data_IF_660759699904
#
_entry.id   IF_660759699904
#
_cell.length_a   1.000
_cell.length_b   1.000
_cell.length_c   1.000
_cell.angle_alpha   90.00
_cell.angle_beta   90.00
_cell.angle_gamma   90.00
#
_symmetry.space_group_name_H-M   'P 1'
#
loop_
_entity.id
_entity.type
_entity.pdbx_description
1 polymer ?
#
# COMPACT_ATOMS: atom_id res chain seq x y z
N UNK A 1 -51.00 49.10 65.52
CA UNK A 1 -50.12 49.08 66.42
C UNK A 1 -49.25 48.27 66.15
N UNK A 2 -48.33 48.85 65.84
CA UNK A 2 -47.02 48.25 65.87
C UNK A 2 -46.73 46.60 66.35
N UNK A 3 -45.14 46.19 65.77
CA UNK A 3 -44.55 44.80 66.01
C UNK A 3 -44.27 43.93 64.57
N UNK A 4 -43.26 43.82 64.59
CA UNK A 4 -42.00 43.79 64.89
C UNK A 4 -40.80 43.72 63.58
N UNK A 5 -39.39 44.05 63.62
CA UNK A 5 -38.67 44.00 62.63
C UNK A 5 -37.54 42.90 62.85
N UNK A 6 -37.86 41.96 61.81
CA UNK A 6 -36.59 41.04 61.72
C UNK A 6 -35.74 41.20 60.65
N UNK A 7 -34.04 42.08 60.78
CA UNK A 7 -32.99 42.20 60.13
C UNK A 7 -32.08 40.71 60.27
N UNK A 8 -32.02 40.63 58.95
CA UNK A 8 -30.95 39.40 58.60
C UNK A 8 -29.78 39.82 59.05
N UNK A 9 -29.02 38.97 59.92
CA UNK A 9 -27.34 39.35 59.91
C UNK A 9 -26.80 39.00 59.10
N UNK A 10 -25.20 39.96 59.41
CA UNK A 10 -24.65 40.14 58.27
C UNK A 10 -23.22 38.70 58.36
N UNK A 11 -23.28 37.72 57.71
CA UNK A 11 -21.79 36.58 58.21
C UNK A 11 -21.92 35.79 57.57
N UNK A 12 -21.02 35.79 56.42
CA UNK A 12 -20.87 34.60 55.61
C UNK A 12 -19.68 35.13 54.55
N UNK A 13 -18.76 35.40 54.54
CA UNK A 13 -17.23 35.47 53.62
C UNK A 13 -17.83 33.94 52.47
N UNK A 14 -18.25 34.26 51.09
CA UNK A 14 -17.62 32.58 50.43
C UNK A 14 -16.56 31.87 50.96
N UNK A 15 -15.71 31.15 50.77
CA UNK A 15 -14.53 30.09 50.94
C UNK A 15 -13.71 30.52 49.58
N UNK A 16 -12.47 31.19 49.58
CA UNK A 16 -11.70 31.38 48.83
C UNK A 16 -11.83 30.19 47.61
N UNK A 17 -12.26 30.41 46.34
CA UNK A 17 -12.07 29.76 45.59
C UNK A 17 -10.56 29.24 45.25
N UNK A 18 -10.57 27.78 45.34
CA UNK A 18 -9.56 27.59 45.17
C UNK A 18 -8.37 27.29 43.57
N UNK A 19 -8.00 28.37 43.63
CA UNK A 19 -7.39 28.88 41.86
C UNK A 19 -6.40 27.90 42.15
N UNK A 20 -6.71 26.53 40.82
CA UNK A 20 -5.45 25.65 40.70
C UNK A 20 -4.61 26.36 39.46
N UNK A 21 -3.48 26.43 40.24
CA UNK A 21 -2.17 27.24 39.31
C UNK A 21 -2.31 26.01 37.94
N UNK A 22 -2.40 26.43 36.44
CA UNK A 22 -2.11 25.90 34.90
C UNK A 22 -0.80 25.33 34.99
N UNK A 23 -0.25 24.65 35.40
CA UNK A 23 1.24 24.59 35.04
C UNK A 23 1.17 23.99 33.51
N UNK A 24 1.88 24.89 33.31
CA UNK A 24 2.43 24.28 31.76
C UNK A 24 3.15 22.47 31.66
N UNK A 25 2.33 22.17 31.19
CA UNK A 25 2.45 20.78 30.56
C UNK A 25 3.93 20.78 30.31
N UNK A 26 4.96 19.70 31.17
CA UNK A 26 6.13 19.52 30.06
C UNK A 26 5.80 18.79 29.16
N UNK A 27 6.96 19.84 27.92
CA UNK A 27 6.86 19.37 26.02
C UNK A 27 5.95 18.91 25.64
N UNK A 28 5.26 20.12 24.68
CA UNK A 28 3.99 19.69 23.97
C UNK A 28 5.14 18.83 23.12
N UNK A 29 4.49 17.45 23.05
CA UNK A 29 5.31 16.55 22.22
C UNK A 29 4.78 16.77 20.97
N UNK A 30 5.00 16.81 19.52
CA UNK A 30 5.11 17.40 18.44
C UNK A 30 4.37 16.54 18.01
N UNK A 31 3.01 17.22 17.53
CA UNK A 31 1.48 16.26 16.93
C UNK A 31 2.29 16.15 15.58
N UNK A 32 2.81 16.42 14.93
CA UNK A 32 3.91 16.25 13.60
C UNK A 32 5.62 16.01 13.62
N UNK A 33 5.47 14.77 13.75
CA UNK A 33 6.86 13.96 13.44
C UNK A 33 7.41 14.53 11.85
N UNK A 34 8.50 15.50 11.81
CA UNK A 34 8.76 15.81 10.41
C UNK A 34 9.46 14.51 9.42
N UNK A 35 8.67 14.43 8.64
CA UNK A 35 9.14 13.29 7.52
C UNK A 35 10.23 13.18 7.11
N UNK A 36 11.06 12.26 7.64
CA UNK A 36 12.23 11.44 7.08
C UNK A 36 11.98 10.88 5.10
N UNK A 37 12.18 11.67 4.62
CA UNK A 37 12.37 10.64 3.23
C UNK A 37 13.46 9.26 3.18
N UNK A 38 12.01 8.43 2.47
CA UNK A 38 12.66 6.93 2.56
C UNK A 38 13.13 6.69 1.15
N UNK A 39 14.31 6.05 1.01
CA UNK A 39 14.83 6.08 0.07
C UNK A 39 15.45 4.47 -0.31
N UNK A 40 14.34 3.43 -0.80
CA UNK A 40 14.67 2.01 -0.66
C UNK A 40 15.92 2.28 -1.59
N UNK A 41 16.92 0.67 -1.11
CA UNK A 41 17.55 0.40 -2.00
C UNK A 41 16.92 -0.74 -3.11
N UNK A 42 17.97 -1.29 -4.52
CA UNK A 42 17.00 -1.85 -5.19
C UNK A 42 17.54 -3.08 -4.80
N UNK A 43 16.51 -4.82 -4.78
CA UNK A 43 17.05 -5.62 -4.91
C UNK A 43 16.44 -6.71 -5.59
N UNK A 44 17.24 -8.09 -5.91
CA UNK A 44 16.96 -9.04 -6.95
C UNK A 44 16.52 -9.99 -6.12
N UNK A 45 15.52 -10.78 -6.60
CA UNK A 45 14.96 -11.95 -6.12
C UNK A 45 13.95 -12.21 -6.39
N UNK A 46 12.67 -13.37 -5.56
CA UNK A 46 11.64 -14.13 -6.34
C UNK A 46 10.46 -12.85 -5.95
N UNK A 47 10.47 -11.88 -4.97
CA UNK A 47 8.99 -11.60 -4.74
C UNK A 47 9.94 -10.06 -5.56
N UNK A 48 10.65 -9.80 -5.49
CA UNK A 48 10.80 -8.18 -6.72
C UNK A 48 10.48 -8.87 -7.94
N UNK A 49 10.83 -10.18 -8.76
CA UNK A 49 10.42 -10.71 -9.81
C UNK A 49 8.95 -10.31 -9.96
N UNK A 50 8.34 -11.29 -8.81
CA UNK A 50 6.95 -11.82 -8.75
C UNK A 50 5.77 -9.68 -8.84
N UNK A 51 6.86 -9.47 -8.13
CA UNK A 51 5.88 -7.89 -8.22
C UNK A 51 6.51 -6.88 -9.45
N UNK A 52 7.10 -7.15 -10.00
CA UNK A 52 7.58 -6.34 -11.52
C UNK A 52 6.53 -7.32 -12.58
N UNK A 53 6.40 -8.49 -12.38
CA UNK A 53 5.52 -8.83 -13.46
C UNK A 53 4.22 -8.77 -12.86
N UNK A 54 3.45 -8.59 -11.94
CA UNK A 54 1.88 -8.07 -11.69
C UNK A 54 2.26 -6.62 -11.96
N UNK A 55 3.23 -5.68 -11.41
CA UNK A 55 3.31 -4.78 -12.29
C UNK A 55 2.92 -4.24 -13.75
N UNK A 56 3.66 -4.88 -14.71
CA UNK A 56 3.59 -5.23 -15.61
C UNK A 56 2.35 -6.18 -16.42
N UNK A 57 1.58 -7.12 -15.71
CA UNK A 57 -0.29 -7.48 -15.88
C UNK A 57 -0.88 -6.28 -15.95
N UNK A 58 -0.65 -5.76 -14.66
CA UNK A 58 -1.75 -4.95 -14.18
C UNK A 58 -1.54 -3.32 -15.16
N UNK A 59 -0.55 -2.91 -15.17
CA UNK A 59 -0.15 -2.00 -16.64
C UNK A 59 -0.68 -2.33 -17.95
N UNK A 60 -0.56 -3.44 -18.73
CA UNK A 60 -1.05 -3.71 -19.55
C UNK A 60 -2.25 -4.44 -19.75
N UNK A 61 -2.75 -4.84 -18.60
CA UNK A 61 -4.50 -4.86 -18.42
C UNK A 61 -4.94 -3.15 -18.45
N UNK A 62 -4.36 -2.49 -17.68
CA UNK A 62 -4.60 -0.68 -17.62
C UNK A 62 -4.89 -0.26 -18.73
N UNK A 63 -3.67 -0.27 -19.75
CA UNK A 63 -4.05 0.62 -21.24
C UNK A 63 -3.75 0.28 -21.75
N UNK A 64 -3.58 -1.22 -22.17
CA UNK A 64 -4.80 -1.87 -23.33
C UNK A 64 -5.80 -1.62 -23.52
N UNK A 65 -7.27 -2.86 -22.40
CA UNK A 65 -8.48 -3.14 -22.34
C UNK A 65 -8.79 -1.97 -23.16
N UNK A 66 -8.49 -0.48 -22.94
CA UNK A 66 -9.73 0.48 -23.46
C UNK A 66 -9.60 0.93 -25.04
N UNK A 67 -8.42 0.37 -25.41
CA UNK A 67 -8.07 0.04 -27.03
C UNK A 67 -8.94 -1.11 -27.76
N UNK A 68 -9.28 -1.89 -27.34
CA UNK A 68 -9.82 -3.29 -27.86
C UNK A 68 -10.95 -3.25 -27.94
N UNK A 69 -11.13 -3.59 -29.44
CA UNK A 69 -12.14 -3.70 -29.45
C UNK A 69 -13.41 -4.79 -30.07
N UNK A 70 -14.83 -5.07 -29.08
CA UNK A 70 -15.29 -6.20 -29.08
C UNK A 70 -16.34 -6.00 -30.16
N UNK A 71 -16.92 -6.61 -31.60
CA UNK A 71 -18.10 -6.22 -32.17
C UNK A 71 -18.24 -5.07 -32.43
N UNK A 72 -17.22 -4.26 -32.51
CA UNK A 72 -17.38 -2.97 -33.57
C UNK A 72 -17.50 -1.83 -32.06
N UNK A 73 -17.25 -2.37 -30.85
CA UNK A 73 -17.91 -1.35 -29.81
C UNK A 73 -16.20 -1.69 -28.62
N UNK A 74 -15.76 -0.22 -28.31
CA UNK A 74 -14.73 -0.46 -26.84
C UNK A 74 -15.28 -1.77 -26.04
N UNK A 75 -13.88 -2.62 -25.99
CA UNK A 75 -14.22 -3.66 -25.05
C UNK A 75 -14.43 -3.26 -23.36
N UNK A 76 -13.88 -2.13 -22.64
CA UNK A 76 -14.68 -1.81 -21.29
C UNK A 76 -14.67 -0.41 -21.80
N UNK A 77 -15.92 -0.05 -21.31
CA UNK A 77 -16.50 1.38 -21.23
C UNK A 77 -17.68 1.55 -20.35
N UNK A 78 -17.71 2.21 -19.50
CA UNK A 78 -18.42 2.85 -18.77
C UNK A 78 -19.17 4.31 -19.21
N UNK A 79 -19.83 4.26 -19.78
CA UNK A 79 -20.36 5.92 -20.65
C UNK A 79 -21.60 6.24 -19.00
N UNK A 80 -21.19 7.63 -18.89
CA UNK A 80 -21.94 7.31 -17.55
C UNK A 80 -23.58 8.49 -18.45
N UNK A 81 -22.57 9.06 -19.70
CA UNK A 81 -23.89 9.76 -20.25
C UNK A 81 -25.08 8.88 -20.96
N UNK A 82 -24.61 8.31 -21.42
CA UNK A 82 -25.77 7.42 -21.91
C UNK A 82 -26.40 6.27 -20.84
N UNK A 83 -25.83 5.69 -20.17
CA UNK A 83 -25.93 5.39 -18.77
C UNK A 83 -25.97 3.50 -19.26
N UNK A 84 -24.91 3.26 -19.96
CA UNK A 84 -24.57 2.19 -20.44
C UNK A 84 -23.30 1.67 -20.35
N UNK A 85 -23.26 0.50 -20.04
CA UNK A 85 -21.65 -0.43 -19.50
C UNK A 85 -21.62 -1.03 -20.66
N UNK A 86 -20.50 -1.29 -21.40
CA UNK A 86 -19.85 -2.25 -22.18
C UNK A 86 -18.86 -2.79 -21.40
N UNK A 87 -18.53 -4.28 -20.96
CA UNK A 87 -17.76 -4.71 -20.44
C UNK A 87 -17.69 -6.41 -20.78
N UNK A 88 -16.78 -6.40 -21.55
CA UNK A 88 -16.04 -7.18 -22.25
C UNK A 88 -17.27 -8.00 -23.99
N UNK A 89 -18.30 -7.37 -24.63
CA UNK A 89 -19.22 -7.79 -25.20
C UNK A 89 -20.33 -7.80 -24.89
N UNK A 90 -20.91 -7.43 -23.44
CA UNK A 90 -21.84 -7.32 -22.72
C UNK A 90 -22.21 -5.79 -22.57
N UNK A 91 -23.43 -5.49 -22.81
CA UNK A 91 -24.02 -4.07 -22.53
C UNK A 91 -25.17 -4.11 -21.40
N UNK A 92 -24.80 -3.53 -20.40
CA UNK A 92 -25.72 -3.79 -18.83
C UNK A 92 -26.16 -2.01 -19.34
N UNK A 93 -27.59 -2.35 -19.03
CA UNK A 93 -28.42 -1.15 -18.86
C UNK A 93 -28.61 -0.27 -17.24
N UNK A 94 -28.96 0.51 -16.86
CA UNK A 94 -29.38 1.16 -15.65
C UNK A 94 -30.28 0.14 -14.80
N UNK A 95 -31.11 -0.85 -15.13
CA UNK A 95 -31.88 -1.37 -15.00
C UNK A 95 -30.72 -2.73 -14.38
N UNK A 96 -29.66 -3.23 -14.90
CA UNK A 96 -29.06 -4.38 -14.62
C UNK A 96 -28.11 -3.78 -13.71
N UNK A 97 -28.19 -2.43 -13.31
CA UNK A 97 -27.14 -1.72 -11.76
C UNK A 97 -27.42 -2.97 -10.89
N UNK A 98 -28.33 -3.71 -10.52
CA UNK A 98 -28.48 -5.19 -9.52
C UNK A 98 -27.00 -5.75 -9.88
N UNK A 99 -27.05 -5.91 -10.93
CA UNK A 99 -25.96 -6.52 -11.17
C UNK A 99 -24.22 -6.43 -11.08
N UNK A 100 -24.24 -4.70 -11.55
CA UNK A 100 -23.37 -4.30 -10.92
C UNK A 100 -22.97 -4.10 -9.80
N UNK A 101 -23.89 -3.92 -8.89
CA UNK A 101 -23.65 -3.70 -7.66
C UNK A 101 -23.46 -5.05 -6.81
N UNK A 102 -24.09 -6.27 -7.09
CA UNK A 102 -23.86 -7.31 -7.05
C UNK A 102 -22.57 -8.01 -7.47
N UNK A 103 -21.88 -7.79 -8.26
CA UNK A 103 -20.48 -7.75 -8.78
C UNK A 103 -19.34 -7.10 -8.02
N UNK A 104 -19.77 -5.43 -7.83
CA UNK A 104 -18.63 -5.11 -6.75
C UNK A 104 -18.91 -5.32 -5.86
N UNK A 105 -19.91 -6.08 -4.99
CA UNK A 105 -20.04 -6.53 -3.26
C UNK A 105 -19.11 -7.82 -3.46
N UNK A 106 -19.90 -8.96 -4.08
CA UNK A 106 -18.79 -10.26 -4.31
C UNK A 106 -17.35 -9.83 -4.85
N UNK A 107 -16.84 -8.71 -5.48
CA UNK A 107 -15.32 -8.19 -5.60
C UNK A 107 -14.74 -7.75 -4.03
N UNK A 108 -15.43 -6.79 -3.73
CA UNK A 108 -15.32 -6.56 -2.34
C UNK A 108 -14.85 -7.51 -1.34
N UNK A 109 -16.44 -9.01 -1.39
CA UNK A 109 -15.64 -9.55 0.12
C UNK A 109 -14.53 -10.67 -0.84
N UNK A 110 -14.30 -10.71 -1.97
CA UNK A 110 -13.36 -11.73 -2.43
C UNK A 110 -12.31 -11.42 -1.81
N UNK A 111 -12.36 -9.91 -1.98
CA UNK A 111 -11.03 -9.29 -1.65
C UNK A 111 -10.67 -9.16 -0.24
N UNK A 112 -11.78 -8.99 1.06
CA UNK A 112 -11.69 -9.45 2.08
C UNK A 112 -11.27 -10.76 2.42
N UNK A 113 -11.53 -11.93 1.68
CA UNK A 113 -11.23 -13.07 1.79
C UNK A 113 -9.93 -13.38 1.58
N UNK A 114 -9.59 -12.91 0.66
CA UNK A 114 -8.07 -12.87 -0.07
C UNK A 114 -7.29 -12.39 1.17
N UNK A 115 -7.65 -11.43 1.80
CA UNK A 115 -6.94 -10.58 3.26
C UNK A 115 -6.53 -11.49 4.17
N UNK A 116 -8.02 -12.29 4.57
CA UNK A 116 -7.73 -13.27 5.64
C UNK A 116 -6.97 -14.41 5.38
N UNK A 117 -6.63 -14.55 3.89
CA UNK A 117 -5.92 -15.51 4.22
C UNK A 117 -4.35 -15.44 3.89
N UNK A 118 -4.08 -14.45 3.08
CA UNK A 118 -3.16 -13.90 2.33
C UNK A 118 -2.50 -12.33 3.20
N UNK A 119 -3.40 -11.96 3.96
CA UNK A 119 -2.76 -10.74 4.71
C UNK A 119 -2.51 -9.41 3.29
N UNK A 120 -1.51 -8.94 3.30
CA UNK A 120 -1.23 -7.70 2.80
C UNK A 120 -0.87 -7.77 1.48
N UNK A 121 -0.65 -9.04 0.73
CA UNK A 121 -0.06 -9.54 -0.84
C UNK A 121 -0.69 -8.28 -1.94
N UNK A 122 -2.38 -8.16 -1.91
CA UNK A 122 -2.61 -7.38 -2.41
C UNK A 122 -1.86 -6.13 -2.63
N UNK A 123 -1.64 -5.84 -1.20
CA UNK A 123 -0.92 -4.02 -0.88
C UNK A 123 0.28 -3.60 -2.14
N UNK A 124 0.97 -5.33 -1.84
CA UNK A 124 2.49 -5.17 -2.41
C UNK A 124 2.65 -5.16 -3.43
N UNK A 125 1.34 -6.32 -4.44
CA UNK A 125 1.59 -6.73 -5.51
C UNK A 125 1.12 -6.08 -6.72
N UNK A 126 -0.32 -5.24 -6.23
CA UNK A 126 -1.34 -4.82 -7.40
C UNK A 126 -2.51 -3.82 -6.79
N UNK A 127 -1.80 -2.74 -5.80
CA UNK A 127 -2.40 -1.86 -5.40
C UNK A 127 -2.05 -0.59 -6.17
N UNK A 128 -2.98 0.11 -6.98
CA UNK A 128 -2.19 0.90 -7.86
C UNK A 128 -1.16 2.04 -7.54
N UNK A 129 -1.41 1.99 -6.18
CA UNK A 129 -0.72 3.02 -5.04
C UNK A 129 0.80 2.44 -4.98
N UNK A 130 0.79 0.89 -4.95
CA UNK A 130 2.01 0.72 -4.74
C UNK A 130 2.67 0.30 -6.09
N UNK A 131 1.99 -0.03 -6.92
CA UNK A 131 2.31 -0.48 -8.49
C UNK A 131 2.97 1.26 -9.10
N UNK A 132 2.03 2.31 -8.98
CA UNK A 132 2.82 3.59 -9.62
C UNK A 132 3.65 3.60 -8.73
N UNK A 133 3.82 4.08 -7.40
CA UNK A 133 5.35 3.83 -6.65
C UNK A 133 6.37 3.19 -7.30
N UNK A 134 6.09 2.09 -7.58
CA UNK A 134 7.44 0.98 -8.05
C UNK A 134 7.81 1.75 -9.55
N UNK A 135 7.19 1.70 -10.04
CA UNK A 135 7.55 2.35 -11.28
C UNK A 135 8.54 4.19 -10.95
N UNK A 136 7.43 4.94 -10.20
CA UNK A 136 8.35 5.78 -10.26
C UNK A 136 9.29 6.29 -10.13
N UNK A 137 9.60 4.88 -8.78
CA UNK A 137 10.84 4.62 -7.94
C UNK A 137 11.51 4.22 -9.27
N UNK A 138 11.49 2.95 -9.95
CA UNK A 138 12.19 3.16 -10.99
C UNK A 138 12.98 3.81 -12.38
N UNK A 139 11.55 4.93 -12.93
CA UNK A 139 12.27 6.07 -13.22
C UNK A 139 13.32 6.67 -12.21
N UNK A 140 12.91 7.01 -11.30
CA UNK A 140 14.36 7.50 -10.77
C UNK A 140 15.20 7.23 -10.32
N UNK A 141 15.68 5.67 -10.10
CA UNK A 141 16.52 4.57 -9.88
C UNK A 141 17.28 4.62 -11.06
N UNK A 142 16.78 5.00 -12.49
CA UNK A 142 17.67 4.65 -13.43
C UNK A 142 18.18 6.14 -14.17
N UNK A 143 18.06 7.12 -13.27
CA UNK A 143 18.00 8.46 -13.93
C UNK A 143 19.21 9.12 -12.26
N UNK A 144 18.82 8.86 -11.63
CA UNK A 144 19.64 9.30 -10.05
C UNK A 144 20.21 7.98 -9.47
N UNK A 145 20.28 7.00 -9.98
CA UNK A 145 20.98 5.80 -9.75
C UNK A 145 20.64 5.19 -8.14
N UNK A 146 21.40 4.43 -7.73
CA UNK A 146 20.56 3.46 -6.26
C UNK A 146 20.93 4.22 -5.10
N UNK A 147 20.35 3.69 -4.07
CA UNK A 147 20.01 4.49 -2.78
C UNK A 147 21.19 5.32 -2.37
N UNK A 148 22.56 4.76 -2.38
CA UNK A 148 23.40 5.99 -1.99
C UNK A 148 23.95 6.99 -2.86
N UNK A 149 23.80 6.60 -4.06
CA UNK A 149 23.82 7.95 -5.01
C UNK A 149 22.77 9.03 -4.82
N UNK A 150 21.24 8.41 -4.52
CA UNK A 150 20.47 9.59 -4.31
C UNK A 150 20.48 10.24 -2.92
N UNK A 151 21.18 9.09 -1.99
CA UNK A 151 21.21 10.01 -0.60
C UNK A 151 22.58 11.23 -1.30
N UNK A 152 23.16 10.60 -1.88
CA UNK A 152 24.40 11.55 -2.23
C UNK A 152 24.02 13.30 -3.26
N UNK A 153 23.09 12.71 -4.11
CA UNK A 153 22.44 13.69 -4.68
C UNK A 153 21.74 14.74 -3.77
N UNK A 154 20.88 14.40 -3.19
CA UNK A 154 20.10 14.95 -1.92
C UNK A 154 20.88 16.14 -0.71
N UNK A 155 22.13 15.27 -0.74
CA UNK A 155 23.34 15.71 0.41
C UNK A 155 24.37 16.68 0.09
N UNK A 156 24.27 16.89 -1.14
CA UNK A 156 25.67 17.47 -1.89
C UNK A 156 25.07 19.23 -2.17
N UNK A 157 25.68 19.87 -1.01
CA UNK A 157 25.45 21.12 -1.08
C UNK A 157 26.26 21.82 -2.05
N UNK A 158 26.64 21.29 -3.30
CA UNK A 158 26.99 21.87 -4.32
C UNK A 158 26.40 22.88 -5.08
N UNK A 159 25.03 22.81 -4.74
CA UNK A 159 24.25 24.03 -5.83
C UNK A 159 23.09 22.67 -6.55
N UNK A 160 23.09 23.76 -7.97
CA UNK A 160 22.64 22.60 -8.94
C UNK A 160 23.02 22.54 -9.76
N UNK A 161 23.79 21.91 -10.03
CA UNK A 161 24.95 21.45 -11.45
C UNK A 161 24.02 21.13 -12.67
N UNK A 162 24.48 21.16 -13.89
CA UNK A 162 23.54 20.92 -14.73
C UNK A 162 23.22 18.98 -15.22
N UNK A 163 24.47 18.84 -14.10
CA UNK A 163 24.18 16.78 -14.33
C UNK A 163 22.86 16.49 -13.32
N UNK A 164 22.78 17.27 -12.30
CA UNK A 164 21.95 17.45 -10.98
C UNK A 164 20.60 18.01 -11.54
N UNK A 165 20.98 19.41 -12.30
CA UNK A 165 19.47 20.00 -12.89
C UNK A 165 19.24 18.51 -14.38
N UNK A 166 19.64 17.70 -14.96
CA UNK A 166 19.56 16.69 -15.98
C UNK A 166 18.94 15.73 -15.63
N UNK A 167 19.51 15.00 -14.53
CA UNK A 167 19.25 13.84 -14.13
C UNK A 167 17.38 13.87 -12.83
N UNK A 168 17.65 14.93 -12.05
CA UNK A 168 16.00 15.51 -11.82
C UNK A 168 14.95 16.08 -12.61
N UNK A 169 15.47 16.89 -13.63
CA UNK A 169 14.38 17.29 -14.79
C UNK A 169 14.27 16.27 -15.46
N UNK A 170 14.84 15.03 -15.94
CA UNK A 170 14.29 14.15 -17.08
C UNK A 170 14.00 13.42 -16.07
N UNK A 171 13.73 12.99 -14.53
CA UNK A 171 13.02 12.49 -13.84
C UNK A 171 11.86 12.84 -13.69
N UNK A 172 11.46 14.18 -13.36
CA UNK A 172 9.98 14.85 -13.39
C UNK A 172 9.54 15.17 -15.02
N UNK A 173 10.20 15.15 -15.86
CA UNK A 173 9.51 14.93 -17.05
C UNK A 173 9.00 13.25 -17.54
N UNK A 174 9.88 12.55 -16.99
CA UNK A 174 9.30 11.29 -17.48
C UNK A 174 8.05 10.35 -16.47
N UNK A 175 8.23 11.09 -14.57
CA UNK A 175 7.11 11.29 -14.30
C UNK A 175 5.77 11.91 -14.52
N UNK A 176 5.70 12.82 -15.20
CA UNK A 176 4.90 13.75 -15.92
C UNK A 176 4.29 12.91 -17.05
N UNK A 177 5.13 12.73 -18.06
CA UNK A 177 4.92 11.87 -18.98
C UNK A 177 3.87 10.82 -19.00
N UNK A 178 4.61 9.87 -18.08
CA UNK A 178 3.68 8.29 -17.18
C UNK A 178 2.12 8.97 -16.62
N UNK A 179 2.47 10.16 -15.89
CA UNK A 179 0.79 10.53 -15.23
C UNK A 179 0.13 11.04 -15.91
N UNK A 180 0.44 12.11 -17.46
CA UNK A 180 0.06 12.33 -18.54
C UNK A 180 -1.27 11.18 -19.13
N UNK A 181 -0.70 10.12 -19.50
CA UNK A 181 -0.59 9.09 -19.89
C UNK A 181 -1.73 7.98 -18.99
N UNK A 182 -1.08 8.23 -17.66
CA UNK A 182 -2.35 7.67 -17.06
C UNK A 182 -3.65 8.02 -16.62
N UNK A 183 -3.50 9.81 -16.90
CA UNK A 183 -4.87 10.47 -16.29
C UNK A 183 -5.76 10.21 -18.27
N UNK A 184 -4.93 10.51 -19.37
CA UNK A 184 -5.41 9.84 -19.95
C UNK A 184 -6.12 8.96 -20.43
N UNK A 185 -5.70 7.40 -20.40
CA UNK A 185 -5.67 6.47 -19.85
C UNK A 185 -7.35 6.01 -19.57
N UNK A 186 -7.09 6.65 -18.19
CA UNK A 186 -8.26 6.94 -16.99
C UNK A 186 -9.96 7.15 -17.26
N UNK A 187 -9.75 8.67 -18.03
CA UNK A 187 -10.77 9.42 -18.83
C UNK A 187 -11.21 7.92 -19.77
N UNK A 188 -10.11 7.24 -20.72
CA UNK A 188 -10.44 6.38 -21.83
C UNK A 188 -11.59 5.26 -20.99
N UNK A 189 -11.45 5.39 -20.14
CA UNK A 189 -12.55 3.98 -19.44
C UNK A 189 -14.07 4.71 -19.26
N UNK A 190 -14.04 6.31 -19.70
CA UNK A 190 -15.49 6.67 -19.33
C UNK A 190 -16.05 7.69 -20.63
N UNK A 191 -14.91 7.71 -21.12
CA UNK A 191 -15.79 8.42 -23.09
C UNK A 191 -14.67 7.22 -23.82
N UNK A 192 -15.41 7.11 -24.69
CA UNK A 192 -14.48 6.43 -26.01
C UNK A 192 -13.22 6.87 -26.31
N UNK A 193 -12.14 5.88 -26.07
CA UNK A 193 -10.67 6.27 -25.92
C UNK A 193 -9.98 7.02 -27.64
N UNK A 194 -10.88 6.63 -28.48
CA UNK A 194 -10.89 6.84 -29.94
C UNK A 194 -11.15 8.18 -30.28
N UNK A 195 -12.21 8.37 -29.83
CA UNK A 195 -12.75 9.85 -29.70
C UNK A 195 -12.33 10.70 -29.22
N UNK A 196 -11.49 10.10 -27.97
CA UNK A 196 -10.72 10.96 -26.37
C UNK A 196 -9.13 11.63 -27.21
N UNK A 197 -8.68 10.54 -28.05
CA UNK A 197 -7.35 10.93 -28.40
C UNK A 197 -7.44 12.08 -29.69
N UNK A 198 -8.83 11.88 -30.63
CA UNK A 198 -8.88 13.31 -31.35
C UNK A 198 -9.04 14.35 -30.90
N UNK A 199 -10.07 14.42 -30.22
CA UNK A 199 -10.47 15.84 -28.61
C UNK A 199 -9.44 16.16 -28.29
N UNK A 200 -8.09 15.23 -27.61
CA UNK A 200 -7.21 15.78 -27.24
C UNK A 200 -6.34 16.67 -27.98
N UNK A 201 -5.99 15.97 -29.16
CA UNK A 201 -4.83 16.55 -30.40
C UNK A 201 -5.34 17.58 -30.66
N UNK A 202 -6.87 17.35 -30.90
CA UNK A 202 -7.55 18.69 -31.28
C UNK A 202 -8.04 20.26 -30.51
N UNK A 203 -7.14 19.93 -28.89
CA UNK A 203 -7.69 20.13 -28.23
C UNK A 203 -9.05 21.24 -27.88
N UNK A 204 -9.92 19.82 -28.22
CA UNK A 204 -11.37 19.70 -28.21
C UNK A 204 -11.87 19.14 -26.75
N UNK A 205 -12.79 19.64 -25.93
CA UNK A 205 -13.20 18.80 -25.00
C UNK A 205 -12.52 19.38 -23.79
N UNK A 206 -12.85 20.37 -23.28
CA UNK A 206 -12.57 21.18 -21.83
C UNK A 206 -12.67 20.60 -20.75
N UNK A 207 -13.53 19.86 -20.74
CA UNK A 207 -13.96 19.31 -19.44
C UNK A 207 -12.85 17.42 -19.56
N UNK A 208 -12.99 16.96 -20.38
CA UNK A 208 -12.32 15.25 -20.57
C UNK A 208 -10.19 15.91 -20.12
N UNK A 209 -10.20 17.38 -21.45
CA UNK A 209 -8.76 17.51 -20.86
C UNK A 209 -7.96 17.52 -19.44
N UNK A 210 -9.07 18.51 -18.94
CA UNK A 210 -9.51 18.76 -17.17
C UNK A 210 -9.66 17.47 -16.04
N UNK A 211 -10.21 16.64 -16.17
CA UNK A 211 -9.97 14.96 -15.79
C UNK A 211 -8.89 14.25 -15.95
N UNK A 212 -8.18 14.71 -17.31
CA UNK A 212 -7.18 14.27 -17.72
C UNK A 212 -5.71 14.90 -16.87
N UNK A 213 -5.82 16.41 -16.88
CA UNK A 213 -4.81 16.90 -16.42
C UNK A 213 -5.22 16.86 -14.63
N UNK A 214 -6.14 16.08 -13.85
CA UNK A 214 -6.77 16.33 -12.92
C UNK A 214 -6.12 14.71 -12.34
N UNK A 215 -6.27 13.86 -13.24
CA UNK A 215 -5.86 12.42 -12.42
C UNK A 215 -4.27 12.24 -12.72
N UNK A 216 -3.76 13.09 -13.92
CA UNK A 216 -2.04 13.02 -14.07
C UNK A 216 -1.67 13.93 -12.85
N UNK A 217 -2.13 14.92 -12.30
CA UNK A 217 -1.30 15.82 -11.04
C UNK A 217 -1.72 14.65 -10.14
N UNK A 218 -2.77 14.08 -9.42
CA UNK A 218 -2.84 13.00 -8.92
C UNK A 218 -2.33 11.87 -8.29
N UNK A 219 -1.96 11.10 -9.95
CA UNK A 219 -1.18 10.14 -10.16
C UNK A 219 0.53 10.51 -9.66
N UNK A 220 0.80 11.83 -10.47
CA UNK A 220 2.26 12.88 -10.17
C UNK A 220 2.37 12.71 -8.51
N UNK A 221 1.62 13.54 -7.85
CA UNK A 221 1.07 13.64 -6.70
C UNK A 221 1.67 12.83 -5.43
N UNK A 222 0.77 11.86 -6.02
CA UNK A 222 0.32 10.24 -5.39
C UNK A 222 1.70 9.53 -4.65
N UNK A 223 2.09 8.87 -6.27
CA UNK A 223 2.82 8.16 -6.59
C UNK A 223 4.59 9.44 -6.43
N UNK A 224 4.89 10.09 -7.05
CA UNK A 224 6.19 10.91 -6.68
C UNK A 224 5.91 11.39 -5.37
N UNK A 225 5.58 11.91 -4.37
CA UNK A 225 5.83 12.49 -3.75
C UNK A 225 5.34 11.84 -2.09
N UNK A 226 4.11 11.72 -2.40
CA UNK A 226 3.02 10.93 -0.78
C UNK A 226 4.08 9.54 -0.96
N UNK A 227 3.89 8.72 -1.52
CA UNK A 227 4.53 7.76 -1.61
C UNK A 227 3.94 6.93 -0.79
N UNK A 228 4.63 6.07 0.55
CA UNK A 228 4.44 5.32 1.53
C UNK A 228 3.15 6.45 2.73
N UNK A 229 3.45 7.57 2.64
CA UNK A 229 2.30 8.53 3.37
C UNK A 229 1.03 7.98 3.65
N UNK A 230 0.77 7.90 2.01
CA UNK A 230 -0.56 7.27 1.28
C UNK A 230 -0.91 5.90 2.38
N UNK A 231 0.11 4.79 2.07
CA UNK A 231 -0.19 3.74 2.40
C UNK A 231 0.20 3.90 4.62
N UNK A 232 0.32 4.49 4.68
CA UNK A 232 0.72 4.94 6.56
C UNK A 232 -0.43 5.88 6.83
N UNK A 233 -1.15 6.53 6.62
CA UNK A 233 -1.58 7.92 6.92
C UNK A 233 -3.27 7.98 6.34
N UNK A 234 -3.20 7.43 4.54
CA UNK A 234 -4.31 8.00 4.28
C UNK A 234 -5.04 7.17 3.64
N UNK A 235 -4.88 5.76 3.83
CA UNK A 235 -5.21 4.36 3.33
C UNK A 235 -5.67 3.77 4.57
N UNK A 236 -7.29 3.97 4.20
CA UNK A 236 -8.44 3.43 5.47
C UNK A 236 -8.42 1.82 5.18
N UNK A 237 -7.90 1.11 4.22
CA UNK A 237 -7.49 -0.13 4.07
C UNK A 237 -6.29 -0.48 4.68
N UNK A 238 -5.36 -0.15 4.83
CA UNK A 238 -4.34 -0.54 5.72
C UNK A 238 -4.44 -0.78 7.07
N UNK A 239 -5.30 0.20 8.02
CA UNK A 239 -5.58 -0.14 8.99
C UNK A 239 -6.73 -1.60 9.20
N UNK A 240 -7.95 -1.25 8.20
CA UNK A 240 -9.34 -2.11 8.46
C UNK A 240 -8.56 -3.86 7.95
N UNK A 241 -7.71 -3.64 7.06
CA UNK A 241 -7.11 -4.74 6.70
C UNK A 241 -5.89 -5.72 7.93
N UNK A 242 -5.64 -4.54 8.65
CA UNK A 242 -4.65 -5.25 9.87
C UNK A 242 -5.68 -5.28 11.39
N UNK A 243 -6.60 -5.01 11.29
CA UNK A 243 -7.52 -5.31 12.22
C UNK A 243 -8.27 -6.74 11.62
N UNK A 244 -8.03 -7.00 10.54
CA UNK A 244 -9.06 -8.69 10.38
C UNK A 244 -8.01 -9.76 10.19
N UNK A 245 -6.91 -9.61 10.72
CA UNK A 245 -5.54 -10.33 11.03
C UNK A 245 -5.85 -11.83 11.84
N UNK A 246 -5.46 -12.63 11.62
CA UNK A 246 -5.67 -13.41 13.15
C UNK A 246 -4.36 -14.57 12.97
N UNK A 247 -3.77 -14.89 13.88
CA UNK A 247 -3.08 -15.74 14.21
C UNK A 247 -2.14 -16.57 12.92
N UNK A 248 -3.35 -17.05 11.91
CA UNK A 248 -2.91 -18.05 11.07
C UNK A 248 -2.99 -17.34 9.74
N UNK A 249 -2.91 -15.88 9.42
CA UNK A 249 -2.75 -15.00 8.18
C UNK A 249 -1.59 -15.11 8.13
N UNK A 250 -1.13 -15.03 6.55
CA UNK A 250 -0.11 -15.00 5.73
C UNK A 250 0.33 -13.31 5.80
N UNK A 251 1.50 -13.49 6.78
CA UNK A 251 2.30 -12.09 7.04
C UNK A 251 4.13 -12.49 6.50
N UNK A 252 4.24 -11.36 6.04
CA UNK A 252 5.94 -11.66 6.29
C UNK A 252 6.47 -11.40 7.70
N UNK A 253 6.87 -11.82 8.08
CA UNK A 253 7.35 -12.34 9.55
C UNK A 253 9.04 -12.71 9.63
N UNK A 254 9.55 -12.15 10.56
CA UNK A 254 10.96 -12.27 10.90
C UNK A 254 10.80 -13.14 12.04
N UNK A 255 11.69 -14.36 11.98
CA UNK A 255 11.47 -15.44 12.55
C UNK A 255 12.79 -14.85 14.34
N UNK A 256 12.27 -14.85 15.24
CA UNK A 256 12.87 -13.78 16.76
C UNK A 256 13.74 -15.37 17.14
N UNK A 257 12.90 -16.37 17.52
CA UNK A 257 13.47 -17.77 17.98
C UNK A 257 15.06 -18.17 17.33
N UNK A 258 14.84 -17.82 16.31
CA UNK A 258 16.60 -18.07 15.00
C UNK A 258 16.94 -17.03 15.01
N UNK A 259 16.72 -15.83 15.26
CA UNK A 259 17.43 -14.34 14.86
C UNK A 259 18.20 -13.48 16.31
N UNK A 260 16.62 -13.50 17.15
CA UNK A 260 17.42 -12.84 18.16
C UNK A 260 18.82 -12.97 19.20
N UNK A 261 19.75 -12.46 19.74
CA UNK A 261 21.52 -12.04 19.99
C UNK A 261 21.87 -11.57 18.45
N UNK A 262 21.12 -10.44 18.33
CA UNK A 262 21.40 -10.16 16.78
C UNK A 262 23.25 -9.48 16.94
N UNK A 263 24.20 -9.56 16.31
CA UNK A 263 25.13 -9.02 16.03
C UNK A 263 26.19 -9.22 14.62
N UNK A 264 26.78 -7.96 14.52
CA UNK A 264 28.13 -8.22 13.31
C UNK A 264 29.33 -9.70 13.73
N UNK A 265 29.47 -10.24 12.88
CA UNK A 265 30.17 -11.41 12.32
C UNK A 265 31.00 -11.73 10.86
N UNK A 266 32.10 -12.10 11.00
CA UNK A 266 32.56 -12.41 10.06
C UNK A 266 32.33 -13.98 9.49
N UNK A 267 32.60 -14.20 8.62
CA UNK A 267 31.65 -15.55 7.32
C UNK A 267 32.59 -16.50 8.43
N UNK A 268 32.00 -17.73 8.36
CA UNK A 268 32.74 -18.60 8.54
C UNK A 268 32.60 -19.33 10.20
N UNK A 269 32.07 -17.57 11.00
CA UNK A 269 32.44 -17.88 12.47
C UNK A 269 30.85 -18.88 13.11
N UNK A 270 31.13 -20.20 13.64
CA UNK A 270 29.95 -20.39 14.47
C UNK A 270 29.52 -19.03 15.44
N UNK A 271 28.14 -18.66 14.83
CA UNK A 271 27.37 -17.69 15.59
C UNK A 271 26.82 -18.38 16.85
N UNK A 272 26.66 -19.30 17.34
CA UNK A 272 26.05 -20.21 18.35
C UNK A 272 27.40 -19.81 19.48
N UNK A 273 28.05 -20.78 19.16
CA UNK A 273 28.94 -20.38 19.82
C UNK A 273 29.55 -18.70 20.48
N UNK A 274 29.12 -17.97 20.35
CA UNK A 274 29.11 -16.43 20.33
C UNK A 274 28.04 -16.10 20.95
N UNK A 275 26.77 -16.96 21.52
CA UNK A 275 25.66 -16.75 22.04
C UNK A 275 24.80 -15.65 21.05
N UNK A 276 25.34 -15.61 19.68
CA UNK A 276 24.67 -14.78 18.62
C UNK A 276 23.25 -15.62 17.89
N UNK A 277 22.11 -14.91 17.32
CA UNK A 277 21.45 -16.14 16.32
C UNK A 277 21.76 -15.12 14.71
N UNK A 278 20.77 -16.15 14.01
CA UNK A 278 20.83 -16.25 12.35
C UNK A 278 21.15 -14.41 11.96
N UNK A 279 20.82 -13.37 12.49
CA UNK A 279 20.59 -12.28 12.28
C UNK A 279 22.22 -11.76 12.39
N UNK A 280 22.36 -10.84 11.26
CA UNK A 280 23.87 -10.25 11.34
C UNK A 280 23.93 -9.01 11.67
N UNK A 281 22.52 -8.44 12.01
CA UNK A 281 22.28 -6.83 11.98
C UNK A 281 22.21 -6.02 10.95
N UNK A 282 22.50 -6.67 9.82
CA UNK A 282 23.34 -5.90 8.73
C UNK A 282 22.20 -4.39 8.19
N UNK A 283 20.69 -4.42 9.05
CA UNK A 283 19.69 -3.65 8.28
C UNK A 283 19.23 -3.52 7.25
N UNK A 284 19.74 -4.59 6.12
CA UNK A 284 19.14 -4.86 4.92
C UNK A 284 18.11 -4.62 4.53
N UNK A 285 17.23 -5.17 5.48
CA UNK A 285 15.93 -5.46 5.05
C UNK A 285 15.30 -4.00 5.36
N UNK A 286 15.71 -3.22 6.12
CA UNK A 286 14.86 -1.95 6.25
C UNK A 286 15.33 -0.86 5.42
N UNK A 287 17.03 -1.23 4.70
CA UNK A 287 17.01 -0.45 3.71
C UNK A 287 16.41 -0.62 2.15
N UNK A 288 15.71 -2.02 1.92
CA UNK A 288 14.79 -2.14 0.88
C UNK A 288 13.50 -1.69 1.40
N UNK A 289 13.08 -1.65 2.36
CA UNK A 289 11.72 -1.57 2.61
C UNK A 289 11.29 -0.27 2.41
N UNK A 290 9.69 -0.41 0.86
CA UNK A 290 9.45 1.43 0.88
C UNK A 290 8.90 1.71 1.61
N UNK A 291 8.06 1.37 3.19
CA UNK A 291 7.70 1.99 3.93
C UNK A 291 8.68 2.08 4.93
N UNK A 292 9.76 1.73 5.44
CA UNK A 292 10.75 1.88 5.85
C UNK A 292 10.54 1.65 7.27
N UNK A 293 9.83 0.21 7.37
CA UNK A 293 9.66 -0.38 8.79
C UNK A 293 11.13 -1.46 8.98
N UNK A 294 11.02 -1.49 10.33
CA UNK A 294 12.07 -2.56 10.39
C UNK A 294 11.41 -4.15 10.95
N UNK A 295 11.04 -5.32 9.92
CA UNK A 295 10.64 -6.08 10.01
C UNK A 295 11.01 -7.09 11.19
N UNK A 296 11.80 -6.70 11.88
CA UNK A 296 11.98 -7.60 13.09
C UNK A 296 11.30 -6.62 14.30
N UNK A 297 10.85 -5.79 14.52
CA UNK A 297 10.35 -5.57 15.38
C UNK A 297 8.75 -5.89 15.57
N UNK A 298 8.38 -7.10 14.80
CA UNK A 298 7.01 -7.87 14.64
C UNK A 298 6.17 -6.78 13.65
N UNK A 299 4.88 -7.79 13.80
CA UNK A 299 3.90 -6.85 12.85
C UNK A 299 3.86 -5.48 13.23
N UNK A 300 3.80 -4.95 11.71
CA UNK A 300 3.69 -3.20 11.90
C UNK A 300 2.36 -2.97 10.84
N UNK A 301 1.07 -2.30 11.08
CA UNK A 301 0.31 -2.09 9.94
C UNK A 301 0.67 -1.23 9.15
N UNK A 302 2.11 -0.77 8.82
CA UNK A 302 2.68 -0.12 7.85
C UNK A 302 3.12 -1.18 6.34
N UNK A 303 3.45 -2.28 6.61
CA UNK A 303 4.03 -3.10 6.05
C UNK A 303 2.58 -3.33 5.10
N UNK A 304 3.19 -3.39 3.62
CA UNK A 304 2.30 -3.63 2.33
C UNK A 304 2.59 -4.94 2.17
N UNK A 305 3.20 -6.00 3.20
CA UNK A 305 3.47 -7.12 2.26
C UNK A 305 4.30 -7.71 1.14
N UNK A 306 5.04 -6.61 0.81
CA UNK A 306 5.73 -6.49 -0.66
C UNK A 306 6.91 -7.58 -0.62
N UNK A 307 7.25 -8.28 0.17
CA UNK A 307 8.42 -9.51 0.40
C UNK A 307 9.31 -9.05 0.13
N UNK A 308 10.03 -7.66 -0.20
CA UNK A 308 11.17 -7.35 -0.21
C UNK A 308 12.54 -7.48 0.77
N UNK A 309 11.86 -7.39 1.89
CA UNK A 309 12.72 -8.24 2.89
C UNK A 309 13.17 -9.24 3.01
N UNK A 310 12.99 -10.14 2.30
CA UNK A 310 12.86 -11.70 2.21
C UNK A 310 13.75 -11.98 1.51
N UNK A 311 13.64 -11.18 0.36
CA UNK A 311 14.88 -11.35 -0.84
C UNK A 311 15.89 -10.55 -0.52
N UNK A 312 16.08 -9.81 -0.06
CA UNK A 312 17.40 -9.26 0.89
C UNK A 312 17.96 -10.15 2.06
N UNK A 313 17.23 -10.67 3.46
CA UNK A 313 17.50 -11.40 4.20
C UNK A 313 18.07 -12.47 3.85
N UNK A 314 17.60 -13.44 2.36
CA UNK A 314 17.90 -14.58 1.91
C UNK A 314 19.23 -14.41 0.89
N UNK A 315 19.34 -13.06 0.70
CA UNK A 315 21.04 -13.01 -0.08
C UNK A 315 22.08 -12.49 1.00
N UNK A 316 21.64 -12.24 2.00
CA UNK A 316 22.73 -12.23 2.99
C UNK A 316 23.20 -13.50 3.81
N UNK A 317 21.82 -14.58 4.15
CA UNK A 317 21.57 -15.81 4.55
C UNK A 317 22.62 -16.66 3.33
N UNK A 318 22.81 -16.65 2.49
CA UNK A 318 23.21 -17.15 1.55
C UNK A 318 25.05 -16.87 0.81
N UNK A 319 24.90 -15.47 1.28
CA UNK A 319 26.43 -15.09 1.75
C UNK A 319 27.39 -15.80 3.11
N UNK A 320 26.29 -15.91 4.09
CA UNK A 320 27.00 -16.38 5.30
C UNK A 320 27.03 -17.76 5.70
N UNK A 321 26.30 -18.60 4.45
CA UNK A 321 26.11 -20.05 4.47
C UNK A 321 25.13 -20.05 5.55
N UNK A 322 24.30 -19.49 5.87
CA UNK A 322 23.05 -19.80 6.48
C UNK A 322 21.72 -20.45 5.56
N UNK A 323 21.20 -21.27 6.43
CA UNK A 323 19.52 -21.60 5.67
C UNK A 323 18.85 -20.39 5.71
N UNK A 324 18.14 -20.19 4.38
CA UNK A 324 17.14 -19.28 3.85
C UNK A 324 15.98 -18.99 5.09
N UNK A 325 15.03 -18.01 4.67
CA UNK A 325 14.33 -17.87 5.90
C UNK A 325 14.15 -17.33 6.88
N UNK A 326 14.94 -16.81 7.45
CA UNK A 326 15.07 -15.69 8.64
C UNK A 326 13.85 -14.60 8.76
N UNK A 327 13.81 -14.23 7.40
CA UNK A 327 12.68 -13.94 7.10
C UNK A 327 11.84 -14.63 6.09
N UNK A 328 10.50 -14.63 6.12
CA UNK A 328 9.79 -15.77 5.31
C UNK A 328 8.34 -14.78 5.30
N UNK A 329 7.41 -15.42 4.63
CA UNK A 329 6.17 -15.94 4.70
C UNK A 329 5.57 -16.61 5.75
N UNK A 330 5.30 -16.27 6.82
CA UNK A 330 4.37 -17.15 7.75
C UNK A 330 3.41 -16.79 8.56
N UNK A 331 2.54 -17.52 9.58
CA UNK A 331 1.48 -16.99 10.24
C UNK A 331 2.02 -17.24 11.36
N UNK A 332 1.71 -16.12 13.19
CA UNK A 332 2.12 -16.35 13.85
C UNK A 332 1.83 -17.78 14.54
N UNK A 333 1.24 -18.92 14.34
CA UNK A 333 1.01 -20.00 14.84
C UNK A 333 1.77 -21.10 14.47
N UNK A 334 2.07 -20.79 13.09
CA UNK A 334 3.52 -21.54 12.50
C UNK A 334 4.62 -21.35 13.08
N UNK A 335 5.02 -19.78 13.65
CA UNK A 335 6.43 -19.41 14.18
C UNK A 335 6.38 -20.15 15.30
N UNK A 336 5.06 -19.60 16.56
CA UNK A 336 5.31 -20.19 17.68
C UNK A 336 5.14 -21.77 18.01
N UNK A 337 4.31 -22.63 17.04
CA UNK A 337 4.36 -23.93 17.29
C UNK A 337 5.55 -25.18 15.71
N UNK A 338 6.18 -24.02 14.97
CA UNK A 338 6.83 -24.69 14.44
C UNK A 338 6.51 -25.59 13.15
N UNK A 339 5.16 -25.11 12.83
CA UNK A 339 4.54 -25.70 11.70
C UNK A 339 5.15 -25.63 10.34
N UNK A 340 5.21 -27.19 9.78
CA UNK A 340 5.79 -27.13 8.24
C UNK A 340 4.76 -26.30 7.47
N UNK A 341 5.25 -26.17 5.98
CA UNK A 341 4.30 -25.64 5.46
C UNK A 341 3.16 -26.13 4.82
N UNK A 342 3.06 -27.86 4.37
CA UNK A 342 1.79 -28.50 4.89
C UNK A 342 0.67 -28.18 5.73
N UNK A 343 1.26 -28.10 6.86
CA UNK A 343 0.59 -27.62 8.28
C UNK A 343 -0.21 -26.74 8.08
N UNK A 344 0.57 -25.23 7.54
CA UNK A 344 0.47 -23.53 7.46
C UNK A 344 -0.94 -24.10 6.11
N UNK A 345 -0.76 -24.53 5.08
CA UNK A 345 -1.45 -24.54 3.82
C UNK A 345 -3.20 -25.91 4.68
N UNK A 346 -3.26 -26.30 5.52
CA UNK A 346 -4.56 -26.90 6.35
C UNK A 346 -5.15 -25.74 6.96
N UNK A 347 -4.41 -25.02 7.43
CA UNK A 347 -4.87 -24.03 8.58
C UNK A 347 -5.80 -22.85 7.18
N UNK A 348 -5.10 -22.63 6.04
CA UNK A 348 -6.24 -22.24 5.66
C UNK A 348 -7.89 -22.53 5.43
N UNK A 349 -8.11 -23.53 5.39
CA UNK A 349 -9.62 -24.11 5.89
C UNK A 349 -10.39 -24.25 7.36
N UNK A 350 -10.10 -22.70 7.73
CA UNK A 350 -10.31 -22.39 9.28
C UNK A 350 -12.12 -22.06 9.14
N UNK A 351 -12.38 -21.93 10.69
CA UNK A 351 -13.57 -21.64 10.18
C UNK A 351 -14.30 -20.59 9.98
N UNK A 352 -13.06 -19.67 10.28
CA UNK A 352 -13.51 -18.53 10.12
C UNK A 352 -13.90 -17.91 8.32
N UNK A 353 -12.41 -18.74 7.54
CA UNK A 353 -12.61 -18.42 5.91
C UNK A 353 -13.73 -19.09 5.37
N UNK A 354 -14.15 -20.71 5.52
CA UNK A 354 -15.21 -21.01 5.44
C UNK A 354 -15.99 -20.71 5.83
N UNK A 355 -16.68 -19.81 6.62
CA UNK A 355 -17.62 -19.26 6.56
C UNK A 355 -17.47 -17.76 6.17
N UNK A 356 -16.72 -17.51 5.86
CA UNK A 356 -16.40 -16.12 4.82
C UNK A 356 -16.62 -16.63 3.29
N UNK A 357 -16.43 -18.06 3.28
CA UNK A 357 -16.42 -18.38 1.46
C UNK A 357 -17.22 -19.06 1.16
N UNK A 358 -18.29 -19.36 2.46
CA UNK A 358 -19.77 -20.16 2.18
C UNK A 358 -20.73 -18.86 2.00
N UNK A 359 -20.50 -17.52 2.39
CA UNK A 359 -21.77 -16.35 2.36
C UNK A 359 -20.75 -15.77 0.84
N UNK A 360 -19.94 -15.62 0.50
CA UNK A 360 -19.47 -15.43 -0.73
C UNK A 360 -20.10 -16.35 -1.61
N UNK A 361 -19.76 -17.37 -1.42
CA UNK A 361 -20.73 -18.77 -2.55
C UNK A 361 -22.42 -18.31 -2.80
N UNK A 362 -22.91 -18.47 -1.43
CA UNK A 362 -24.41 -17.69 -1.41
C UNK A 362 -24.94 -16.70 -2.21
N UNK A 363 -23.96 -15.44 -2.12
CA UNK A 363 -23.90 -14.67 -2.65
C UNK A 363 -24.12 -14.75 -4.21
N UNK A 364 -23.00 -15.66 -4.68
CA UNK A 364 -22.62 -15.73 -6.40
C UNK A 364 -23.80 -16.70 -6.45
N UNK A 365 -24.14 -17.70 -5.56
CA UNK A 365 -25.87 -18.70 -6.58
C UNK A 365 -26.67 -17.86 -6.63
N UNK A 366 -27.12 -16.67 -5.44
CA UNK A 366 -28.00 -16.18 -5.51
C UNK A 366 -28.10 -15.14 -6.51
N UNK A 367 -27.32 -14.52 -6.76
CA UNK A 367 -27.41 -13.72 -8.05
C UNK A 367 -27.42 -14.47 -9.30
N UNK A 368 -27.39 -15.37 -9.55
CA UNK A 368 -28.00 -16.73 -10.95
C UNK A 368 -28.80 -16.23 -11.13
N UNK A 369 -29.30 -15.37 -12.48
CA UNK A 369 -30.64 -15.62 -12.75
C UNK A 369 -30.61 -17.05 -13.25
N UNK A 370 -31.91 -18.00 -13.25
CA UNK A 370 -32.13 -19.08 -13.96
C UNK A 370 -32.14 -19.12 -15.35
N UNK A 371 -31.03 -19.63 -15.59
CA UNK A 371 -30.98 -19.11 -17.26
C UNK A 371 -32.21 -20.02 -17.81
N UNK A 372 -33.22 -18.67 -18.79
CA UNK A 372 -34.26 -18.78 -19.29
C UNK A 372 -34.24 -17.78 -20.81
#
# INVERSE_FOLDING_TARGET
MSHENSSPQPGGTPPPRKTIPIQAAPHAVPFYEPRTKIQPRSIQGLFSRWRWALVWATQLFFYVVPWLQIHGRQALLFDLEQRRFYVFGWLLYPQDFIYLTALLIVSALALFLFTTVAGRLWCGFSCPQTVYTEIFMWIERRLEGDRSARLRLDLDGSGWTLEKAARRGGKHLLWLLLSLWTGFTFVGYFVPIRDLAVQVMALQGAWQIFWIAFYALATYGNAGFLREQVCKYMCPYARFQSAMFDKDTLVVTYDAARGEGRGPRAKGVDARAQGLGDCIDCKLCVQVCPVGIDIRDGLQYECIGCGLCIDACNGVMDKMHYARGLVRLSTQSALAQGWSRAQMLRRVFRPRVLLYGAGLLAIMCSGMPSAR
#
